data_IF_480188961046
#
_entry.id   IF_480188961046
#
_cell.length_a   1.000
_cell.length_b   1.000
_cell.length_c   1.000
_cell.angle_alpha   90.00
_cell.angle_beta   90.00
_cell.angle_gamma   90.00
#
_symmetry.space_group_name_H-M   'P 1'
#
loop_
_entity.id
_entity.type
_entity.pdbx_description
1 polymer ?
#
# COMPACT_ATOMS: atom_id res chain seq x y z
N UNK A 1 -15.12 6.46 42.60
CA UNK A 1 -14.01 7.55 42.00
C UNK A 1 -13.78 6.28 41.22
N UNK A 2 -14.38 6.23 39.97
CA UNK A 2 -13.70 5.23 39.19
C UNK A 2 -12.85 5.62 37.99
N UNK A 3 -11.40 5.53 38.34
CA UNK A 3 -10.25 5.88 37.23
C UNK A 3 -10.41 5.15 36.10
N UNK A 4 -10.83 5.64 34.67
CA UNK A 4 -10.59 4.94 33.52
C UNK A 4 -9.36 4.26 32.97
N UNK A 5 -9.25 3.16 33.22
CA UNK A 5 -7.67 3.02 32.14
C UNK A 5 -7.64 2.99 31.23
N UNK A 6 -7.03 4.06 30.86
CA UNK A 6 -6.79 4.20 29.11
C UNK A 6 -5.80 2.78 29.28
N UNK A 7 -6.71 1.96 28.68
CA UNK A 7 -5.92 0.58 27.82
C UNK A 7 -5.05 0.93 26.99
N UNK A 8 -3.66 1.17 26.68
CA UNK A 8 -2.74 1.53 26.02
C UNK A 8 -3.00 -0.04 25.33
N UNK A 9 -3.14 -0.13 23.74
CA UNK A 9 -3.43 -1.36 23.16
C UNK A 9 -1.98 -1.22 22.48
N UNK A 10 -1.01 -2.13 23.26
CA UNK A 10 0.23 -2.21 22.26
C UNK A 10 -0.41 -3.23 20.66
N UNK A 11 0.46 -2.99 19.76
CA UNK A 11 -0.02 -3.98 18.42
C UNK A 11 1.52 -4.14 17.97
N UNK A 12 1.77 -5.26 17.34
CA UNK A 12 3.03 -6.03 17.40
C UNK A 12 3.02 -6.39 15.18
N UNK A 13 3.37 -5.43 14.44
CA UNK A 13 3.12 -5.44 12.99
C UNK A 13 4.11 -6.19 12.30
N UNK A 14 3.80 -7.36 11.65
CA UNK A 14 4.76 -8.24 10.66
C UNK A 14 4.75 -7.66 9.39
N UNK A 15 5.97 -7.44 9.13
CA UNK A 15 5.53 -6.32 7.23
C UNK A 15 6.68 -7.37 6.41
N UNK A 16 6.01 -8.32 5.60
CA UNK A 16 6.71 -9.00 4.47
C UNK A 16 7.13 -7.93 3.68
N UNK A 17 8.46 -7.90 3.13
CA UNK A 17 9.09 -7.27 2.11
C UNK A 17 9.54 -7.40 1.13
N UNK A 18 9.96 -7.91 -0.35
CA UNK A 18 10.30 -8.63 -0.97
C UNK A 18 11.54 -7.48 -1.98
N UNK A 19 11.68 -6.45 -1.50
CA UNK A 19 12.80 -5.98 -2.19
C UNK A 19 13.32 -4.67 -1.31
N UNK A 20 14.93 -4.33 -0.93
CA UNK A 20 15.69 -3.74 -0.54
C UNK A 20 14.72 -1.77 -0.53
N UNK A 21 14.22 -1.64 -1.98
CA UNK A 21 13.81 -0.30 -2.03
C UNK A 21 12.14 -0.66 -1.65
N UNK A 22 11.48 -1.32 -1.12
CA UNK A 22 10.53 -1.66 -0.37
C UNK A 22 10.73 -1.43 1.06
N UNK A 23 11.77 -2.30 1.08
CA UNK A 23 12.29 -2.13 2.76
C UNK A 23 12.81 -0.69 3.55
N UNK A 24 12.92 0.01 2.73
CA UNK A 24 13.22 1.71 3.01
C UNK A 24 12.34 2.52 3.07
N UNK A 25 11.41 2.06 2.43
CA UNK A 25 9.97 3.15 2.50
C UNK A 25 8.79 2.58 3.59
N UNK A 26 9.22 1.08 4.15
CA UNK A 26 8.93 0.95 5.52
C UNK A 26 9.56 1.88 6.60
N UNK A 27 10.83 2.02 6.18
CA UNK A 27 11.76 2.54 7.22
C UNK A 27 11.57 4.06 7.34
N UNK A 28 11.18 4.81 5.97
CA UNK A 28 10.81 5.99 6.47
C UNK A 28 9.79 6.30 7.09
N UNK A 29 8.63 5.33 6.87
CA UNK A 29 7.22 5.18 6.70
C UNK A 29 7.25 5.56 8.95
N UNK A 30 7.94 4.51 9.31
CA UNK A 30 8.55 4.34 10.72
C UNK A 30 9.19 5.15 11.61
N UNK A 31 9.80 5.42 11.01
CA UNK A 31 10.55 7.27 11.34
C UNK A 31 9.79 8.40 11.54
N UNK A 32 9.08 8.72 10.01
CA UNK A 32 8.00 9.59 10.20
C UNK A 32 6.95 9.75 11.65
N UNK A 33 6.65 8.43 12.05
CA UNK A 33 5.80 8.07 13.01
C UNK A 33 6.45 8.25 14.37
N UNK A 34 7.64 8.48 14.35
CA UNK A 34 7.84 8.29 15.58
C UNK A 34 7.75 9.33 16.74
N UNK A 35 7.90 10.46 15.81
CA UNK A 35 7.19 11.61 16.36
C UNK A 35 5.63 11.81 16.74
N UNK A 36 4.95 10.74 16.23
CA UNK A 36 3.81 10.48 16.97
C UNK A 36 2.84 9.61 17.49
N UNK A 37 3.41 8.63 17.55
CA UNK A 37 3.19 7.59 18.71
C UNK A 37 4.48 6.66 18.85
N UNK A 38 4.55 5.94 19.50
CA UNK A 38 5.43 5.10 20.53
C UNK A 38 5.85 3.84 19.50
N UNK A 39 6.79 4.10 18.52
CA UNK A 39 6.77 2.83 17.38
C UNK A 39 7.81 2.75 17.71
N UNK A 40 8.39 1.49 18.11
CA UNK A 40 9.66 0.89 18.62
C UNK A 40 9.51 -0.39 18.01
N UNK A 41 11.16 -0.70 16.96
CA UNK A 41 11.24 -1.59 16.76
C UNK A 41 12.10 -2.67 17.84
N UNK A 42 11.78 -3.54 18.02
CA UNK A 42 11.92 -4.77 18.74
C UNK A 42 13.43 -5.17 18.37
N UNK A 43 14.44 -5.28 19.01
CA UNK A 43 15.90 -6.22 18.93
C UNK A 43 15.82 -7.40 19.63
N UNK A 44 16.70 -8.20 18.80
CA UNK A 44 16.58 -9.54 18.98
C UNK A 44 15.83 -10.70 18.17
N UNK A 45 15.34 -11.85 18.72
CA UNK A 45 14.50 -12.39 17.96
C UNK A 45 13.46 -12.87 18.42
N UNK A 46 12.06 -12.53 17.11
CA UNK A 46 10.82 -12.85 16.95
C UNK A 46 10.18 -14.09 16.76
N UNK A 47 9.92 -14.42 17.66
CA UNK A 47 9.21 -16.12 17.34
C UNK A 47 7.72 -15.97 17.38
N UNK A 48 7.10 -16.71 16.41
CA UNK A 48 5.45 -16.81 16.40
C UNK A 48 5.15 -17.92 16.60
N UNK A 49 4.86 -18.49 17.44
CA UNK A 49 4.81 -20.27 17.80
C UNK A 49 3.34 -20.01 17.78
N UNK A 50 3.09 -21.37 17.42
CA UNK A 50 1.18 -21.76 17.07
C UNK A 50 1.19 -23.18 17.79
N UNK A 51 0.77 -23.20 18.50
CA UNK A 51 0.36 -24.03 19.58
C UNK A 51 0.02 -23.81 20.70
N UNK A 52 -0.90 -25.13 21.58
CA UNK A 52 -1.29 -24.83 22.89
C UNK A 52 -0.44 -24.89 23.93
N UNK A 53 1.18 -25.73 23.49
CA UNK A 53 2.02 -26.01 24.73
C UNK A 53 3.14 -24.74 24.58
N UNK A 54 2.83 -23.84 24.65
CA UNK A 54 3.63 -22.89 24.73
C UNK A 54 4.79 -22.80 25.70
N UNK A 55 4.15 -23.38 27.05
CA UNK A 55 4.84 -23.43 28.53
C UNK A 55 6.04 -24.71 28.24
N UNK A 56 6.02 -25.59 27.47
CA UNK A 56 6.69 -26.29 27.11
C UNK A 56 8.32 -25.91 25.96
N UNK A 57 7.79 -25.16 25.36
CA UNK A 57 8.79 -24.44 24.59
C UNK A 57 9.54 -23.42 25.51
N UNK A 58 8.65 -22.80 26.24
CA UNK A 58 9.29 -21.59 26.80
C UNK A 58 10.81 -22.46 28.13
N UNK A 59 10.12 -23.49 29.02
CA UNK A 59 11.12 -23.96 29.58
C UNK A 59 12.57 -24.32 28.83
N UNK A 60 12.19 -25.26 27.71
CA UNK A 60 13.31 -25.34 26.90
C UNK A 60 14.35 -24.16 26.73
N UNK A 61 13.62 -23.05 26.09
CA UNK A 61 13.88 -22.03 25.50
C UNK A 61 15.32 -21.41 26.86
N UNK A 62 14.52 -20.89 28.29
CA UNK A 62 14.87 -20.39 29.21
C UNK A 62 16.19 -20.98 29.54
N UNK A 63 16.11 -22.41 29.81
CA UNK A 63 17.67 -23.27 29.37
C UNK A 63 18.50 -23.08 28.73
N UNK A 64 18.50 -23.02 27.98
CA UNK A 64 19.43 -22.27 26.83
C UNK A 64 19.79 -20.68 27.12
N UNK A 65 19.55 -20.12 27.87
CA UNK A 65 19.91 -18.31 27.71
C UNK A 65 20.51 -18.13 28.73
N UNK A 66 21.47 -17.17 28.99
CA UNK A 66 22.42 -16.65 30.18
C UNK A 66 22.00 -16.34 31.15
N UNK A 67 20.59 -15.13 31.05
CA UNK A 67 20.00 -14.96 31.89
C UNK A 67 18.55 -14.89 31.84
N UNK A 68 18.24 -16.24 31.89
CA UNK A 68 16.92 -17.31 31.70
C UNK A 68 16.15 -16.06 30.91
N UNK A 69 14.68 -15.92 31.93
CA UNK A 69 14.08 -15.57 31.53
C UNK A 69 13.62 -13.76 31.37
N UNK A 70 15.25 -13.01 31.84
CA UNK A 70 15.04 -11.80 32.06
C UNK A 70 15.14 -11.40 30.55
N UNK A 71 15.33 -11.79 29.80
CA UNK A 71 15.51 -11.44 28.36
C UNK A 71 14.62 -11.91 27.33
N UNK A 72 13.37 -12.63 27.97
CA UNK A 72 11.92 -13.09 27.09
C UNK A 72 11.32 -12.39 27.36
N UNK A 73 10.26 -11.53 26.48
CA UNK A 73 8.73 -11.17 26.54
C UNK A 73 8.17 -11.36 26.14
N UNK A 74 7.22 -12.48 26.46
CA UNK A 74 5.60 -12.96 25.64
C UNK A 74 5.02 -12.40 25.60
N UNK A 75 3.92 -11.91 24.69
CA UNK A 75 2.86 -11.74 24.15
C UNK A 75 1.75 -12.57 23.66
N UNK A 76 0.59 -12.84 24.15
CA UNK A 76 -0.07 -13.35 23.67
C UNK A 76 -1.11 -12.33 22.73
N UNK A 77 -1.36 -12.77 21.37
CA UNK A 77 -1.61 -12.00 20.59
C UNK A 77 -2.81 -12.28 19.63
N UNK A 78 -4.20 -11.71 19.11
CA UNK A 78 -5.07 -11.76 18.68
C UNK A 78 -4.49 -11.29 17.62
N UNK A 79 -5.04 -11.52 16.20
CA UNK A 79 -5.00 -10.90 14.74
C UNK A 79 -5.88 -9.98 14.46
N UNK A 80 -5.54 -8.86 14.78
CA UNK A 80 -6.28 -7.37 14.44
C UNK A 80 -6.48 -7.19 12.76
N UNK A 81 -8.23 -7.12 12.19
CA UNK A 81 -8.01 -7.06 11.18
C UNK A 81 -8.58 -5.28 10.61
N UNK A 82 -7.70 -4.14 10.65
CA UNK A 82 -8.28 -2.79 10.69
C UNK A 82 -8.83 -2.61 9.27
N UNK A 83 -10.39 -1.89 9.28
CA UNK A 83 -11.16 -1.80 8.35
C UNK A 83 -10.75 -0.41 7.22
N UNK A 84 -9.13 -1.05 6.84
CA UNK A 84 -8.32 0.26 5.77
C UNK A 84 -8.16 -0.07 4.71
N UNK A 85 -9.06 0.70 3.61
CA UNK A 85 -9.10 0.49 2.69
C UNK A 85 -8.66 1.27 2.06
N UNK A 86 -7.74 0.59 0.69
CA UNK A 86 -7.81 1.61 -0.58
C UNK A 86 -8.78 2.85 -1.12
N UNK A 87 -8.55 3.90 -1.21
CA UNK A 87 -9.08 4.80 -1.74
C UNK A 87 -9.20 4.34 -3.09
N UNK A 88 -10.64 4.48 -3.73
CA UNK A 88 -10.43 4.51 -5.24
C UNK A 88 -10.62 5.66 -5.91
N UNK A 89 -10.36 6.10 -7.08
CA UNK A 89 -10.62 7.22 -7.70
C UNK A 89 -10.67 6.77 -9.05
N UNK A 90 -11.71 7.53 -10.16
CA UNK A 90 -12.10 7.04 -11.21
C UNK A 90 -12.31 8.18 -12.53
N UNK A 91 -11.79 8.10 -13.30
CA UNK A 91 -11.72 8.89 -14.56
C UNK A 91 -12.00 8.31 -15.91
N UNK A 92 -13.02 9.23 -16.12
CA UNK A 92 -14.08 8.35 -17.40
C UNK A 92 -14.06 9.68 -18.44
N UNK A 93 -13.67 9.45 -19.88
CA UNK A 93 -13.30 10.35 -20.95
C UNK A 93 -13.79 9.55 -22.04
N UNK A 94 -15.10 10.32 -22.41
CA UNK A 94 -15.24 10.04 -24.45
C UNK A 94 -14.31 11.09 -25.12
N UNK A 95 -14.31 10.43 -26.29
CA UNK A 95 -13.09 11.06 -27.01
C UNK A 95 -13.17 10.48 -28.17
N UNK A 96 -13.26 11.24 -29.79
CA UNK A 96 -13.90 10.91 -31.28
C UNK A 96 -12.23 10.92 -31.54
N UNK A 97 -10.95 10.50 -30.45
CA UNK A 97 -10.05 9.95 -31.11
C UNK A 97 -10.07 8.41 -30.93
N UNK A 98 -8.93 7.56 -31.84
CA UNK A 98 -8.93 6.14 -32.05
C UNK A 98 -8.48 5.77 -30.51
N UNK A 99 -8.65 4.46 -29.72
CA UNK A 99 -8.07 3.64 -28.83
C UNK A 99 -6.71 3.90 -29.11
N UNK A 100 -6.18 3.48 -30.25
CA UNK A 100 -4.39 3.61 -30.50
C UNK A 100 -3.98 4.67 -29.71
N UNK A 101 -4.32 5.80 -30.51
CA UNK A 101 -4.04 7.31 -30.32
C UNK A 101 -4.46 7.62 -28.67
N UNK A 102 -5.21 7.27 -27.52
CA UNK A 102 -5.08 7.41 -26.70
C UNK A 102 -4.28 6.10 -25.76
N UNK A 103 -4.10 5.29 -26.20
CA UNK A 103 -3.29 4.71 -25.78
C UNK A 103 -1.76 4.33 -25.56
N UNK A 104 -1.63 5.56 -26.45
CA UNK A 104 -0.07 5.77 -26.77
C UNK A 104 -0.14 7.26 -25.92
N UNK A 105 -1.31 8.20 -26.03
CA UNK A 105 -1.26 9.28 -25.06
C UNK A 105 -0.77 9.03 -23.19
N UNK A 106 -1.71 7.92 -22.99
CA UNK A 106 -1.69 7.37 -21.46
C UNK A 106 -0.29 6.70 -21.37
N UNK A 107 0.17 6.27 -22.34
CA UNK A 107 1.72 5.60 -22.27
C UNK A 107 2.68 6.70 -21.87
N UNK A 108 2.22 7.91 -22.53
CA UNK A 108 3.10 8.61 -22.17
C UNK A 108 2.58 9.33 -20.82
N UNK A 109 2.14 9.71 -20.00
CA UNK A 109 1.70 9.88 -18.84
C UNK A 109 2.06 9.01 -17.96
N UNK A 110 2.02 7.72 -18.46
CA UNK A 110 2.35 6.55 -17.45
C UNK A 110 3.89 6.59 -17.15
N UNK A 111 4.65 7.23 -18.19
CA UNK A 111 6.25 7.41 -18.58
C UNK A 111 6.43 8.89 -17.58
N UNK A 112 5.46 9.68 -17.74
CA UNK A 112 5.59 10.81 -17.16
C UNK A 112 5.44 11.13 -15.48
N UNK A 113 4.68 10.22 -15.03
CA UNK A 113 4.43 9.87 -14.11
C UNK A 113 5.58 8.83 -12.99
N UNK A 114 6.37 8.04 -14.11
CA UNK A 114 7.33 7.07 -13.54
C UNK A 114 6.26 5.89 -13.03
N UNK A 115 5.58 5.65 -14.00
CA UNK A 115 4.61 4.17 -13.69
C UNK A 115 5.17 2.81 -14.12
N UNK A 116 5.57 2.31 -13.28
CA UNK A 116 5.91 0.87 -14.17
C UNK A 116 4.57 0.23 -14.63
N UNK A 117 4.69 -0.57 -15.62
CA UNK A 117 3.94 -1.32 -16.02
C UNK A 117 3.70 -3.01 -15.55
N UNK A 118 2.99 -3.32 -14.82
CA UNK A 118 2.70 -4.60 -14.34
C UNK A 118 2.16 -5.73 -15.15
N UNK A 119 1.28 -5.54 -16.02
CA UNK A 119 0.78 -6.71 -16.98
C UNK A 119 -0.40 -6.17 -17.68
N UNK A 120 -0.97 -6.65 -18.91
CA UNK A 120 -2.62 -6.53 -19.36
C UNK A 120 -3.08 -8.06 -19.31
N UNK A 121 -4.20 -8.08 -19.17
CA UNK A 121 -5.59 -9.11 -18.72
C UNK A 121 -6.54 -8.73 -19.24
N UNK A 122 -7.65 -9.63 -20.05
CA UNK A 122 -8.56 -8.82 -20.17
C UNK A 122 -9.25 -6.94 -20.55
N UNK A 123 -8.22 -7.04 -21.50
CA UNK A 123 -8.59 -5.50 -22.29
C UNK A 123 -7.92 -4.32 -21.32
N UNK A 124 -7.83 -5.01 -20.03
CA UNK A 124 -7.13 -4.12 -18.69
C UNK A 124 -5.94 -3.97 -18.45
N UNK A 125 -5.15 -2.89 -18.45
CA UNK A 125 -3.41 -2.75 -18.79
C UNK A 125 -3.42 -1.88 -17.10
N UNK A 126 -2.53 -2.96 -15.99
CA UNK A 126 -2.09 -2.48 -14.91
C UNK A 126 -0.94 -1.96 -15.09
N UNK A 127 -0.96 -0.70 -14.41
CA UNK A 127 0.61 0.25 -13.82
C UNK A 127 0.51 0.33 -12.12
N UNK A 128 1.91 0.09 -11.89
CA UNK A 128 2.06 1.06 -10.35
C UNK A 128 2.89 2.16 -9.98
N UNK A 129 2.26 2.96 -9.74
CA UNK A 129 3.11 4.14 -9.14
C UNK A 129 3.47 4.58 -7.90
N UNK A 130 4.86 5.06 -7.92
CA UNK A 130 5.75 5.32 -6.61
C UNK A 130 5.29 7.08 -6.81
N UNK A 131 4.29 7.23 -5.82
CA UNK A 131 4.45 8.95 -5.11
C UNK A 131 4.68 9.61 -4.24
N UNK A 132 5.31 10.64 -4.03
CA UNK A 132 5.32 11.46 -2.58
C UNK A 132 4.32 11.28 -1.51
N UNK A 133 3.61 10.63 -2.00
CA UNK A 133 2.16 10.57 -1.26
C UNK A 133 1.69 9.50 -1.16
N UNK A 134 2.48 8.08 -1.64
CA UNK A 134 2.48 6.73 -1.59
C UNK A 134 2.59 5.96 -2.56
N UNK A 135 2.13 4.55 -2.91
CA UNK A 135 2.30 3.80 -3.46
C UNK A 135 0.71 3.86 -4.16
N UNK A 136 0.41 3.60 -5.63
CA UNK A 136 -0.79 3.52 -5.83
C UNK A 136 -1.07 2.38 -7.00
N UNK A 137 -1.97 1.64 -7.63
CA UNK A 137 -1.87 1.11 -8.98
C UNK A 137 -3.53 1.68 -9.88
N UNK A 138 -3.00 1.89 -11.25
CA UNK A 138 -3.89 2.60 -11.89
C UNK A 138 -3.89 1.24 -13.14
N UNK A 139 -5.31 1.22 -13.26
CA UNK A 139 -5.96 0.36 -13.84
C UNK A 139 -6.75 1.27 -15.24
N UNK A 140 -6.49 0.38 -16.94
CA UNK A 140 -6.90 1.99 -17.89
C UNK A 140 -7.70 0.20 -18.59
N UNK A 141 -8.42 0.83 -18.81
CA UNK A 141 -9.67 0.14 -20.01
C UNK A 141 -10.04 0.92 -21.14
N UNK A 142 -9.69 0.58 -22.30
CA UNK A 142 -10.15 1.24 -23.59
C UNK A 142 -11.21 0.58 -24.31
N UNK A 143 -12.14 1.56 -24.59
CA UNK A 143 -13.44 0.61 -25.48
C UNK A 143 -13.37 1.34 -27.01
N UNK A 144 -13.31 0.64 -28.07
CA UNK A 144 -14.29 1.54 -29.01
C UNK A 144 -15.47 1.29 -29.02
N UNK A 145 -16.33 2.65 -29.77
CA UNK A 145 -17.53 2.68 -30.64
C UNK A 145 -17.88 3.55 -31.22
N UNK A 146 -19.09 3.63 -32.39
CA UNK A 146 -19.05 4.21 -33.44
C UNK A 146 -19.13 5.88 -33.39
N UNK A 147 -19.39 6.70 -31.85
CA UNK A 147 -18.62 7.69 -31.58
C UNK A 147 -17.40 8.04 -31.20
N UNK A 148 -16.56 6.89 -31.69
CA UNK A 148 -14.97 7.20 -30.71
C UNK A 148 -14.66 6.39 -29.32
N UNK A 149 -13.57 6.51 -28.80
CA UNK A 149 -13.43 5.86 -28.12
C UNK A 149 -13.76 5.95 -26.29
N UNK A 150 -14.10 5.02 -25.54
CA UNK A 150 -14.02 5.41 -23.99
C UNK A 150 -12.83 4.71 -23.19
N UNK A 151 -12.97 6.13 -22.43
CA UNK A 151 -11.45 5.47 -21.55
C UNK A 151 -12.34 5.63 -19.84
N UNK A 152 -11.77 4.17 -19.39
CA UNK A 152 -11.76 4.38 -17.95
C UNK A 152 -10.55 4.10 -16.99
N UNK A 153 -10.03 5.29 -16.17
CA UNK A 153 -8.90 4.74 -15.63
C UNK A 153 -8.94 4.72 -14.15
N UNK A 154 -8.69 3.66 -13.45
CA UNK A 154 -9.38 3.39 -11.88
C UNK A 154 -7.89 3.57 -11.15
N UNK A 155 -7.70 4.24 -10.02
CA UNK A 155 -6.63 4.26 -9.54
C UNK A 155 -6.82 3.61 -7.91
N UNK A 156 -6.56 3.18 -7.83
CA UNK A 156 -6.24 2.90 -5.55
C UNK A 156 -5.34 2.89 -5.27
N UNK A 157 -5.25 3.51 -4.56
CA UNK A 157 -4.09 3.55 -3.33
C UNK A 157 -4.43 4.37 -1.74
N UNK A 158 -3.46 4.00 -1.20
CA UNK A 158 -3.84 4.14 0.77
C UNK A 158 -3.26 5.75 0.67
N UNK A 159 -3.27 6.37 2.12
CA UNK A 159 -3.75 7.50 2.15
C UNK A 159 -4.04 8.77 1.21
N UNK A 160 -3.46 9.24 0.05
CA UNK A 160 -3.76 10.58 -0.85
C UNK A 160 -2.96 10.28 -1.99
N UNK A 161 -2.27 8.86 -2.45
CA UNK A 161 -1.15 8.94 -3.43
C UNK A 161 -2.64 8.60 -5.19
N UNK A 162 -3.68 8.16 -4.54
CA UNK A 162 -5.14 7.96 -5.21
C UNK A 162 -5.52 9.10 -5.81
N UNK A 163 -5.57 9.54 -4.92
CA UNK A 163 -5.91 11.09 -5.10
C UNK A 163 -5.20 12.30 -6.02
N UNK A 164 -3.93 12.07 -5.64
CA UNK A 164 -2.97 12.89 -6.04
C UNK A 164 -2.73 12.16 -7.77
N UNK A 165 -2.44 11.19 -7.84
CA UNK A 165 -2.63 10.91 -9.65
C UNK A 165 -3.70 10.79 -10.28
N UNK A 166 -4.89 10.96 -9.50
CA UNK A 166 -6.82 11.68 -10.20
C UNK A 166 -6.10 13.03 -10.98
N UNK A 167 -5.88 14.04 -9.71
CA UNK A 167 -5.52 15.30 -10.12
C UNK A 167 -4.44 15.69 -11.33
N UNK A 168 -3.48 14.73 -11.36
CA UNK A 168 -2.44 14.90 -12.10
C UNK A 168 -2.66 13.90 -13.66
N UNK A 169 -3.48 13.04 -13.64
CA UNK A 169 -3.74 12.39 -15.07
C UNK A 169 -4.83 13.12 -15.60
N UNK A 170 -5.93 14.03 -14.53
CA UNK A 170 -7.09 14.61 -15.13
C UNK A 170 -6.84 15.56 -15.89
N UNK A 171 -5.60 16.30 -15.26
CA UNK A 171 -5.14 17.15 -16.09
C UNK A 171 -4.68 17.36 -17.30
N UNK A 172 -3.73 16.19 -17.49
CA UNK A 172 -3.30 15.98 -18.94
C UNK A 172 -3.98 15.46 -19.75
N UNK A 173 -5.36 14.38 -19.37
CA UNK A 173 -6.29 13.87 -20.32
C UNK A 173 -7.23 14.96 -20.77
N UNK A 174 -7.59 16.08 -19.67
CA UNK A 174 -8.29 17.26 -20.22
C UNK A 174 -7.53 18.22 -21.14
N UNK A 175 -6.34 18.36 -20.81
CA UNK A 175 -5.48 19.08 -22.13
C UNK A 175 -5.59 18.27 -23.53
N UNK A 176 -5.31 17.19 -23.27
CA UNK A 176 -5.26 16.67 -24.69
C UNK A 176 -6.31 16.17 -25.32
N UNK A 177 -7.77 15.84 -24.50
CA UNK A 177 -9.09 16.16 -25.35
C UNK A 177 -9.17 17.76 -25.64
N UNK A 178 -8.55 18.33 -25.22
CA UNK A 178 -9.36 20.03 -25.99
C UNK A 178 -9.81 20.18 -24.53
N UNK A 179 -8.55 20.94 -23.44
CA UNK A 179 -9.52 21.27 -22.20
C UNK A 179 -9.31 22.83 -22.05
N UNK A 180 -10.68 23.52 -22.89
CA UNK A 180 -11.06 24.81 -22.65
C UNK A 180 -10.29 25.18 -24.14
#
# INVERSE_FOLDING_TARGET
MSCCRINNMDYIVFVDYFSDAERKRIDYAIERWRDKADITREKGIIIRFKDKNIDSFLDDLYSRLDTGREQVRVFEADMHEPEIRAREEVLIYHSSAGSDVIEKFLGYIMAKINAHYEFRQNGIIRYAASTKKGQARIEISISDSEAGSKTRIKISGYASSAKFLHDRIDEEMKTFLGGF
#
